data_IF_954916255445
#
_entry.id   IF_954916255445
#
_cell.length_a   1.000
_cell.length_b   1.000
_cell.length_c   1.000
_cell.angle_alpha   90.00
_cell.angle_beta   90.00
_cell.angle_gamma   90.00
#
_symmetry.space_group_name_H-M   'P 1'
#
loop_
_entity.id
_entity.type
_entity.pdbx_description
1 polymer ?
#
# COMPACT_ATOMS: atom_id res chain seq x y z
N UNK A 1 20.71 -18.72 13.37
CA UNK A 1 21.96 -17.86 13.16
C UNK A 1 21.80 -17.52 11.82
N UNK A 2 22.02 -15.90 11.24
CA UNK A 2 21.53 -15.94 9.98
C UNK A 2 20.29 -15.88 8.87
N UNK A 3 19.10 -15.83 9.03
CA UNK A 3 18.57 -15.35 8.20
C UNK A 3 19.32 -14.14 7.24
N UNK A 4 19.36 -14.70 5.91
CA UNK A 4 19.31 -13.87 5.07
C UNK A 4 18.62 -12.93 4.95
N UNK A 5 18.62 -11.78 6.22
CA UNK A 5 17.79 -10.14 5.96
C UNK A 5 18.59 -9.37 5.32
N UNK A 6 17.08 -8.96 4.54
CA UNK A 6 18.08 -7.39 3.93
C UNK A 6 17.36 -6.76 2.25
N UNK A 7 17.05 -8.07 1.66
CA UNK A 7 16.68 -7.77 0.37
C UNK A 7 14.72 -7.68 -0.27
N UNK A 8 14.47 -7.43 1.03
CA UNK A 8 13.02 -6.80 1.30
C UNK A 8 12.46 -5.87 1.91
N UNK A 9 13.18 -5.14 2.25
CA UNK A 9 12.32 -3.82 2.29
C UNK A 9 11.95 -2.75 1.37
N UNK A 10 10.87 -2.92 1.06
CA UNK A 10 9.81 -1.38 0.48
C UNK A 10 8.51 -2.24 -0.10
N UNK A 11 7.79 -2.16 1.11
CA UNK A 11 6.59 -1.80 0.68
C UNK A 11 7.22 -0.15 0.47
N UNK A 12 6.69 -0.08 -0.70
CA UNK A 12 7.84 1.27 -1.77
C UNK A 12 6.86 2.31 -0.70
N UNK A 13 7.88 3.52 0.50
CA UNK A 13 7.58 4.14 1.41
C UNK A 13 6.37 5.30 0.62
N UNK A 14 6.89 5.72 -0.97
CA UNK A 14 5.96 5.97 -1.71
C UNK A 14 4.69 6.32 -1.42
N UNK A 15 4.99 4.92 -2.29
CA UNK A 15 3.55 3.90 -1.97
C UNK A 15 2.26 4.11 -0.90
N UNK A 16 3.13 3.92 0.71
CA UNK A 16 2.48 4.08 1.41
C UNK A 16 1.96 5.88 1.59
N UNK A 17 3.41 6.38 0.90
CA UNK A 17 2.65 8.01 1.52
C UNK A 17 1.70 8.30 0.57
N UNK A 18 1.62 8.16 -0.42
CA UNK A 18 0.97 8.03 -1.19
C UNK A 18 -0.71 7.37 -0.91
N UNK A 19 -0.88 6.72 -0.77
CA UNK A 19 -1.94 5.95 0.35
C UNK A 19 -2.61 6.58 1.25
N UNK A 20 -1.27 6.98 2.20
CA UNK A 20 -1.57 8.07 3.19
C UNK A 20 -2.42 9.67 2.89
N UNK A 21 -1.99 9.89 1.38
CA UNK A 21 -2.72 11.00 1.17
C UNK A 21 -3.97 11.11 0.57
N UNK A 22 -4.30 9.30 -0.25
CA UNK A 22 -5.76 9.53 -0.52
C UNK A 22 -6.27 9.72 0.65
N UNK A 23 -6.09 8.58 1.52
CA UNK A 23 -6.85 8.44 3.33
C UNK A 23 -7.35 10.09 3.80
N UNK A 24 -6.06 11.01 3.66
CA UNK A 24 -6.62 12.35 4.49
C UNK A 24 -7.52 13.22 3.39
N UNK A 25 -7.42 12.76 1.86
CA UNK A 25 -7.96 13.61 0.80
C UNK A 25 -9.07 13.27 0.89
N UNK A 26 -9.51 11.90 0.98
CA UNK A 26 -10.90 11.54 1.24
C UNK A 26 -11.76 11.40 2.35
N UNK A 27 -11.18 11.89 3.49
CA UNK A 27 -10.87 11.68 5.37
C UNK A 27 -11.93 10.37 5.04
N UNK A 28 -11.10 9.33 4.90
CA UNK A 28 -11.62 7.99 4.77
C UNK A 28 -11.15 7.27 6.19
N UNK A 29 -12.18 6.67 7.12
CA UNK A 29 -11.15 6.40 8.51
C UNK A 29 -11.13 5.21 8.37
N UNK A 30 -11.71 4.22 7.12
CA UNK A 30 -10.86 3.19 7.43
C UNK A 30 -10.28 2.69 6.01
N UNK A 31 -9.10 2.53 6.10
CA UNK A 31 -8.08 1.51 5.60
C UNK A 31 -8.26 0.19 4.43
N UNK A 32 -9.15 -0.47 5.14
CA UNK A 32 -10.25 -1.59 3.96
C UNK A 32 -10.77 -0.76 2.88
N UNK A 33 -11.41 0.64 3.39
CA UNK A 33 -12.51 1.24 2.17
C UNK A 33 -11.34 1.96 1.38
N UNK A 34 -10.27 2.60 1.86
CA UNK A 34 -9.39 3.06 1.50
C UNK A 34 -8.85 2.10 -0.18
N UNK A 35 -8.54 0.96 0.08
CA UNK A 35 -7.78 -0.15 -0.47
C UNK A 35 -9.32 -0.61 -1.86
N UNK A 36 -10.58 -0.40 -1.45
CA UNK A 36 -11.79 -0.97 -1.98
C UNK A 36 -11.47 0.05 -3.29
N UNK A 37 -11.78 1.83 -2.71
CA UNK A 37 -11.74 2.66 -3.33
C UNK A 37 -10.85 2.48 -4.74
N UNK A 38 -9.42 2.57 -4.16
CA UNK A 38 -8.35 2.15 -4.81
C UNK A 38 -8.32 1.13 -6.04
N UNK A 39 -9.00 0.39 -5.60
CA UNK A 39 -9.08 -1.03 -6.66
C UNK A 39 -10.02 -0.45 -7.34
N UNK A 40 -11.45 -0.11 -7.08
CA UNK A 40 -12.31 0.64 -8.17
C UNK A 40 -11.79 1.31 -9.21
N UNK A 41 -11.04 2.43 -8.83
CA UNK A 41 -10.85 3.31 -8.93
C UNK A 41 -9.36 4.02 -9.96
N UNK A 42 -9.25 3.00 -11.67
CA UNK A 42 -8.28 3.12 -12.44
C UNK A 42 -7.25 4.14 -11.94
N UNK A 43 -7.77 5.53 -12.01
CA UNK A 43 -6.87 6.52 -11.54
C UNK A 43 -6.05 6.55 -10.35
N UNK A 44 -6.92 5.81 -9.46
CA UNK A 44 -5.57 5.45 -8.31
C UNK A 44 -4.66 4.84 -8.23
N UNK A 45 -4.77 3.88 -9.33
CA UNK A 45 -3.85 2.76 -9.21
C UNK A 45 -2.70 3.60 -9.98
N UNK A 46 -3.01 4.39 -11.10
CA UNK A 46 -2.07 5.13 -12.14
C UNK A 46 -1.61 5.95 -11.01
N UNK A 47 -2.00 6.73 -10.06
CA UNK A 47 -1.66 7.60 -9.26
C UNK A 47 -0.23 7.00 -8.50
N UNK A 48 -0.90 6.10 -7.79
CA UNK A 48 0.51 4.75 -6.57
C UNK A 48 1.75 4.31 -7.63
N UNK A 49 1.41 4.18 -8.91
CA UNK A 49 2.05 3.48 -9.70
C UNK A 49 2.10 2.16 -9.72
N UNK A 50 1.09 1.45 -9.66
CA UNK A 50 0.91 0.08 -9.09
C UNK A 50 0.02 -0.36 -11.14
N UNK A 51 0.79 -1.34 -11.06
CA UNK A 51 0.39 -2.26 -12.56
C UNK A 51 -1.07 -3.18 -12.23
N UNK A 52 -1.85 -3.03 -13.39
CA UNK A 52 -3.16 -3.96 -13.09
C UNK A 52 -3.52 -5.15 -12.03
N UNK A 53 -2.14 -5.84 -12.30
CA UNK A 53 -2.32 -6.89 -11.79
C UNK A 53 -1.82 -7.01 -10.21
N UNK A 54 -0.53 -5.89 -9.31
CA UNK A 54 -0.11 -5.57 -8.51
C UNK A 54 -1.60 -5.33 -7.85
N UNK A 55 -0.78 -6.53 -6.30
CA UNK A 55 -1.85 -5.88 -4.91
C UNK A 55 -1.33 -4.81 -4.07
N UNK A 56 -2.43 -4.05 -3.52
CA UNK A 56 -2.17 -3.26 -2.84
C UNK A 56 -1.76 -3.31 -1.54
N UNK A 57 -0.36 -3.12 -1.38
CA UNK A 57 0.63 -3.66 0.20
C UNK A 57 -0.81 -3.28 1.41
N UNK A 58 -0.88 -3.73 2.02
CA UNK A 58 -1.64 -3.59 3.25
C UNK A 58 -0.14 -3.57 4.75
N UNK A 59 -0.79 -2.86 5.58
CA UNK A 59 -0.50 -1.89 6.13
C UNK A 59 -0.19 -3.50 7.25
N UNK A 60 -0.97 -4.16 7.44
CA UNK A 60 -0.63 -5.57 8.24
C UNK A 60 0.57 -6.22 7.68
N UNK A 61 0.87 -6.31 6.47
CA UNK A 61 2.37 -7.18 6.19
C UNK A 61 4.02 -6.87 7.04
N UNK A 62 3.74 -5.30 7.90
CA UNK A 62 5.19 -5.07 8.59
C UNK A 62 5.18 -5.68 9.52
N UNK A 63 4.27 -6.79 10.11
CA UNK A 63 4.05 -7.08 11.13
C UNK A 63 4.38 -8.67 11.53
N UNK A 64 4.18 -9.42 10.29
CA UNK A 64 4.06 -10.37 10.65
C UNK A 64 5.32 -11.38 9.65
N UNK A 65 6.53 -10.26 10.06
CA UNK A 65 7.99 -11.29 10.01
C UNK A 65 8.84 -10.65 11.35
N UNK A 66 8.03 -11.75 12.55
CA UNK A 66 8.94 -11.91 13.44
C UNK A 66 9.02 -13.01 13.73
#
# INVERSE_FOLDING_TARGET
>A
MYCLDNSRPSIDLIILIKLMFIQYLFSIKSMRQTIKEVEVNIAYRWFLGLDFYDDIPHFTTLVLCQ
#
